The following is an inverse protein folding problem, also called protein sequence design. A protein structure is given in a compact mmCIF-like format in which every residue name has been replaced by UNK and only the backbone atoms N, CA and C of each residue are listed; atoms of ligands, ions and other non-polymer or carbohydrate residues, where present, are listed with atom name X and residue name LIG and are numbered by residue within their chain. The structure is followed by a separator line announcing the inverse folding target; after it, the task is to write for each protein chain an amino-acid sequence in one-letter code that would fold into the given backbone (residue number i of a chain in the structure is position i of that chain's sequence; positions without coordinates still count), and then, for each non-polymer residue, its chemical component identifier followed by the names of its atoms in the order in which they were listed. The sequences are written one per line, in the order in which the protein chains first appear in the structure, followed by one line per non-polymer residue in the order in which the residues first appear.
data_IF_953244130840
#
_entry.id   IF_953244130840
#
_cell.length_a   1.000
_cell.length_b   1.000
_cell.length_c   1.000
_cell.angle_alpha   90.00
_cell.angle_beta   90.00
_cell.angle_gamma   90.00
#
_symmetry.space_group_name_H-M   'P 1'
#
loop_
_entity.id
_entity.type
_entity.pdbx_description
1 polymer ?
#
# COMPACT_ATOMS: atom_id res chain seq x y z
N UNK A 1 4.81 6.38 0.96
CA UNK A 1 3.32 7.21 1.00
C UNK A 1 2.03 8.01 2.10
N UNK A 2 2.13 9.01 2.22
CA UNK A 2 1.87 9.16 3.42
C UNK A 2 -0.23 9.68 2.89
N UNK A 3 -0.77 9.75 4.47
CA UNK A 3 -1.93 9.81 4.76
C UNK A 3 -2.70 10.65 6.07
N UNK A 4 -2.93 11.26 6.35
CA UNK A 4 -2.92 12.03 7.45
C UNK A 4 -3.89 11.59 8.09
N UNK A 5 -4.58 10.69 8.12
CA UNK A 5 -5.63 10.13 8.95
C UNK A 5 -4.23 8.44 9.27
N UNK A 6 -4.14 7.85 8.31
CA UNK A 6 -3.26 6.36 8.88
C UNK A 6 -1.93 6.73 8.91
N UNK A 7 -1.59 7.57 8.83
CA UNK A 7 0.04 8.21 8.07
C UNK A 7 0.77 7.53 7.16
N UNK A 8 2.01 7.22 7.11
CA UNK A 8 2.91 7.04 6.31
C UNK A 8 2.89 5.70 5.98
N UNK A 9 2.85 4.72 4.91
CA UNK A 9 3.21 3.38 4.62
C UNK A 9 4.24 3.52 3.68
N UNK A 10 5.12 2.71 3.24
CA UNK A 10 5.87 2.36 2.61
C UNK A 10 5.76 1.01 1.80
N UNK A 11 6.16 0.96 0.29
CA UNK A 11 5.85 -0.57 -0.55
C UNK A 11 7.89 -0.39 -0.44
N UNK A 12 7.98 -1.46 -0.30
CA UNK A 12 9.77 -2.21 -0.31
C UNK A 12 9.45 -3.18 -1.55
N UNK A 13 10.99 -3.32 -2.25
CA UNK A 13 11.41 -4.64 -2.30
C UNK A 13 11.93 -5.40 -1.79
N UNK A 14 11.15 -6.52 -2.30
CA UNK A 14 12.05 -8.13 -1.61
C UNK A 14 12.43 -9.09 -2.90
N UNK A 15 13.00 -9.86 -2.54
CA UNK A 15 13.77 -11.05 -3.21
C UNK A 15 12.71 -11.56 -4.30
N UNK A 16 11.75 -11.78 -3.69
CA UNK A 16 9.98 -12.61 -4.59
C UNK A 16 9.27 -11.32 -4.32
N UNK A 17 9.62 -9.74 -4.79
CA UNK A 17 8.36 -8.89 -5.47
C UNK A 17 8.10 -7.39 -4.58
N UNK A 18 7.09 -7.19 -4.17
CA UNK A 18 7.04 -6.19 -3.56
C UNK A 18 6.35 -6.89 -1.94
N UNK A 19 6.11 -5.43 -1.18
CA UNK A 19 6.00 -5.59 0.40
C UNK A 19 5.00 -4.46 0.92
N UNK A 20 4.39 -4.54 1.42
CA UNK A 20 3.91 -3.45 2.05
C UNK A 20 4.08 -3.16 3.67
N UNK A 21 4.72 -2.21 4.03
CA UNK A 21 4.78 -1.83 5.20
C UNK A 21 4.00 -0.76 6.01
N UNK A 22 3.29 -1.61 6.75
CA UNK A 22 2.04 -0.64 7.50
C UNK A 22 2.53 -0.50 9.22
N UNK A 23 1.92 1.13 9.27
CA UNK A 23 1.83 1.25 10.64
C UNK A 23 2.78 1.50 11.76
N UNK A 24 3.03 2.37 13.05
CA UNK A 24 4.37 2.50 13.78
C UNK A 24 5.20 1.23 14.27
N UNK A 25 4.35 0.53 13.74
CA UNK A 25 4.93 -1.02 14.23
C UNK A 25 6.18 -2.03 13.05
N UNK A 26 6.00 -1.15 11.81
CA UNK A 26 6.29 -1.60 11.00
C UNK A 26 6.35 -2.75 10.06
N UNK A 27 4.58 -2.93 10.68
CA UNK A 27 4.32 -4.58 10.03
C UNK A 27 4.34 -4.57 8.11
N UNK A 28 4.98 -5.80 8.00
CA UNK A 28 5.37 -5.96 6.94
C UNK A 28 4.67 -7.26 6.24
N UNK A 29 4.09 -7.54 4.90
CA UNK A 29 3.20 -7.92 4.02
C UNK A 29 3.55 -8.06 2.62
N UNK A 30 3.91 -9.24 2.78
CA UNK A 30 4.10 -9.58 1.28
C UNK A 30 2.86 -9.18 0.46
N UNK A 31 3.33 -8.47 -1.05
CA UNK A 31 2.39 -8.43 -2.38
C UNK A 31 2.31 -9.37 -3.16
N UNK A 32 1.08 -9.93 -3.34
CA UNK A 32 0.98 -10.32 -4.85
C UNK A 32 0.61 -9.58 -5.91
N UNK A 33 1.18 -9.76 -7.20
CA UNK A 33 0.75 -9.27 -8.57
C UNK A 33 -1.02 -9.85 -8.54
N UNK A 34 -1.86 -9.00 -9.44
CA UNK A 34 -3.07 -9.63 -9.22
C UNK A 34 -3.81 -9.09 -10.66
N UNK A 35 -3.44 -7.98 -10.97
CA UNK A 35 -3.71 -7.71 -12.45
C UNK A 35 -3.56 -5.98 -12.85
N UNK A 36 -2.63 -5.41 -13.68
CA UNK A 36 -1.41 -4.20 -14.34
C UNK A 36 -1.02 -3.79 -12.87
N UNK A 37 -1.84 -2.78 -12.54
CA UNK A 37 -1.65 -1.69 -11.10
C UNK A 37 -2.20 -2.03 -9.91
N UNK A 38 -2.64 -3.72 -9.68
CA UNK A 38 -2.96 -3.95 -8.65
C UNK A 38 -2.55 -5.31 -7.88
N UNK A 39 -1.95 -4.75 -7.08
CA UNK A 39 -1.60 -6.25 -5.88
C UNK A 39 -2.41 -6.38 -5.28
N UNK A 40 -2.15 -7.83 -4.68
CA UNK A 40 -3.34 -8.36 -3.16
C UNK A 40 -2.08 -8.57 -1.78
N UNK A 41 -2.42 -8.41 -0.81
CA UNK A 41 -2.11 -8.83 0.59
C UNK A 41 -2.98 -9.29 1.41
N UNK A 42 -2.56 -10.27 2.21
CA UNK A 42 -3.36 -11.08 3.28
C UNK A 42 -3.36 -10.15 4.46
N UNK A 43 -4.35 -9.33 4.98
CA UNK A 43 -4.62 -8.66 6.10
C UNK A 43 -4.93 -9.27 7.33
N UNK A 44 -4.08 -8.70 8.44
CA UNK A 44 -3.66 -9.71 9.76
C UNK A 44 -4.04 -8.50 11.17
N UNK A 45 -4.49 -8.64 12.14
CA UNK A 45 -4.48 -8.10 13.51
C UNK A 45 -5.83 -7.94 13.35
N UNK A 46 -5.86 -5.95 14.14
CA UNK A 46 -7.42 -6.04 14.30
C UNK A 46 -8.14 -5.24 13.07
N UNK A 47 -7.44 -4.86 11.62
CA UNK A 47 -7.79 -5.27 10.53
C UNK A 47 -8.37 -6.61 9.54
N UNK A 48 -7.90 -7.31 10.14
CA UNK A 48 -7.92 -8.65 9.37
C UNK A 48 -9.35 -9.04 8.91
N UNK A 49 -9.10 -8.89 7.54
CA UNK A 49 -10.29 -8.90 6.54
C UNK A 49 -10.25 -9.77 5.34
N UNK A 50 -9.15 -10.58 5.44
CA UNK A 50 -8.31 -11.22 4.29
C UNK A 50 -7.88 -10.77 3.39
N UNK A 51 -8.20 -10.94 1.86
CA UNK A 51 -7.21 -10.79 1.05
C UNK A 51 -7.68 -9.52 0.81
N UNK A 52 -7.13 -8.56 0.89
CA UNK A 52 -7.32 -7.16 -0.05
C UNK A 52 -6.36 -6.21 -0.81
N UNK A 53 -6.94 -5.44 -2.07
CA UNK A 53 -6.50 -5.14 -2.99
C UNK A 53 -5.55 -3.77 -2.38
N UNK A 54 -4.24 -3.64 -3.25
CA UNK A 54 -2.91 -2.24 -3.20
C UNK A 54 -3.09 -1.73 -4.44
N UNK A 55 -3.85 -1.01 -5.17
CA UNK A 55 -3.92 -0.46 -6.64
C UNK A 55 -3.17 0.90 -6.36
N UNK A 56 -2.28 0.78 -7.32
CA UNK A 56 -1.66 2.15 -7.79
C UNK A 56 -2.04 2.97 -9.00
N UNK A 57 -1.83 4.19 -8.49
CA UNK A 57 -2.05 5.24 -9.91
C UNK A 57 -1.02 5.55 -10.08
N UNK A 58 -0.56 5.30 -11.72
CA UNK A 58 0.37 5.83 -12.18
C UNK A 58 0.33 6.77 -13.13
N UNK A 59 1.30 7.70 -12.76
CA UNK A 59 1.33 8.92 -13.65
C UNK A 59 2.25 9.02 -15.00
N UNK A 60 2.16 9.95 -15.81
CA UNK A 60 2.13 10.00 -16.97
C UNK A 60 4.11 9.51 -17.65
N UNK A 61 4.95 9.72 -15.86
CA UNK A 61 6.51 9.38 -15.91
C UNK A 61 6.40 7.93 -15.26
N UNK A 62 5.86 7.17 -15.49
CA UNK A 62 5.94 5.60 -15.44
C UNK A 62 6.19 5.81 -13.84
N UNK A 63 6.23 6.70 -12.81
CA UNK A 63 6.14 6.74 -11.43
C UNK A 63 4.44 6.61 -10.69
N UNK A 64 4.47 5.36 -10.14
CA UNK A 64 3.45 5.65 -9.02
C UNK A 64 3.09 6.84 -8.24
N UNK A 65 1.83 7.62 -8.29
CA UNK A 65 1.42 9.03 -7.76
C UNK A 65 0.84 9.10 -6.51
N UNK A 66 0.03 7.90 -6.22
CA UNK A 66 -0.86 7.20 -5.89
C UNK A 66 -0.88 5.76 -4.90
N UNK A 67 -1.29 5.36 -3.89
CA UNK A 67 -1.74 4.26 -4.06
C UNK A 67 -2.78 4.03 -2.74
N UNK A 68 -4.15 3.00 -3.30
CA UNK A 68 -5.23 3.02 -2.53
C UNK A 68 -5.16 1.61 -2.04
N UNK A 69 -5.51 1.64 -0.85
CA UNK A 69 -5.48 0.07 -0.07
C UNK A 69 -6.50 -0.16 0.60
N UNK A 70 -7.21 -0.96 -0.35
CA UNK A 70 -8.84 -1.28 -0.21
C UNK A 70 -9.50 -1.36 1.58
N UNK A 71 -8.63 -2.38 2.02
CA UNK A 71 -9.32 -2.41 3.41
C UNK A 71 -9.69 -1.43 3.95
N UNK A 72 -8.60 -0.12 3.82
CA UNK A 72 -8.25 1.36 4.64
C UNK A 72 -9.24 2.13 3.81
N UNK A 73 -10.15 1.86 3.03
CA UNK A 73 -10.52 2.49 1.89
C UNK A 73 -12.07 2.95 2.31
N UNK A 74 -12.73 2.40 3.34
CA UNK A 74 -14.20 2.28 4.31
C UNK A 74 -15.33 3.10 3.47
N UNK A 75 -14.58 4.66 3.87
CA UNK A 75 -15.16 5.86 3.55
C UNK A 75 -14.19 6.71 2.92
N UNK A 76 -13.44 6.50 2.45
CA UNK A 76 -12.27 7.01 1.07
C UNK A 76 -11.20 7.93 1.62
N UNK A 77 -11.03 7.17 2.70
CA UNK A 77 -9.33 7.70 3.82
C UNK A 77 -8.23 6.77 3.35
N UNK A 78 -8.77 5.74 2.53
CA UNK A 78 -7.82 4.81 2.36
C UNK A 78 -6.32 4.80 0.63
N UNK A 79 -6.79 6.13 0.86
CA UNK A 79 -5.63 6.86 -0.47
C UNK A 79 -4.37 7.48 0.31
N UNK A 80 -3.15 6.75 -0.28
CA UNK A 80 -2.04 7.74 0.04
C UNK A 80 -1.10 7.77 -0.59
N UNK A 81 -0.84 9.10 -0.78
CA UNK A 81 -0.45 10.07 -1.88
C UNK A 81 1.41 10.10 -1.81
N UNK A 82 2.00 10.04 -2.82
CA UNK A 82 3.71 9.44 -3.11
C UNK A 82 4.17 10.66 -2.18
N UNK A 83 5.25 10.60 -1.54
CA UNK A 83 5.98 11.50 -0.98
C UNK A 83 7.51 11.18 -1.19
N UNK A 84 8.62 12.36 -1.20
CA UNK A 84 9.97 11.76 -1.65
C UNK A 84 10.92 10.84 -0.49
N UNK A 85 11.06 10.25 -1.27
CA UNK A 85 12.12 8.93 0.31
C UNK A 85 12.40 9.70 0.67
N UNK A 86 12.13 9.31 2.48
CA UNK A 86 13.02 9.97 3.47
C UNK A 86 14.30 9.63 2.88
N UNK A 87 15.61 10.72 3.25
CA UNK A 87 16.81 10.25 3.46
C UNK A 87 17.81 9.51 4.61
#
# INVERSE_FOLDING_TARGET
YANDFFGDISIIEKADGLAIVLGPKKMTFAMKHYDRDTFTYQTAGENAVGTSGITFTIGPDGKATSVLVENLNAHGEGAFQRVPAQK
#
